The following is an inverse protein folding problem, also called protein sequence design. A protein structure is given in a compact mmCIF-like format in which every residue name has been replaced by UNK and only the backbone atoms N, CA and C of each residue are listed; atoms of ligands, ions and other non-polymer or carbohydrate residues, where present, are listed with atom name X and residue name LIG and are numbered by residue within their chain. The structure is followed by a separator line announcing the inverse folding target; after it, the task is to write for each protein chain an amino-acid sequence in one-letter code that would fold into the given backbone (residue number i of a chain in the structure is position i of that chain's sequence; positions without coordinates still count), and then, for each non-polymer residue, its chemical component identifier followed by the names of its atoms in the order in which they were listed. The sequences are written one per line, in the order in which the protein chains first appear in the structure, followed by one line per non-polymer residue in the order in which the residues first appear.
data_IF_152627537684
#
_entry.id   IF_152627537684
#
_cell.length_a   1.000
_cell.length_b   1.000
_cell.length_c   1.000
_cell.angle_alpha   90.00
_cell.angle_beta   90.00
_cell.angle_gamma   90.00
#
_symmetry.space_group_name_H-M   'P 1'
#
loop_
_entity.id
_entity.type
_entity.pdbx_description
1 polymer ?
#
# COMPACT_ATOMS: atom_id res chain seq x y z
N UNK A 1 -23.04 -2.96 -7.02
CA UNK A 1 -21.99 -1.81 -7.92
C UNK A 1 -20.32 -2.07 -7.88
N UNK A 2 -19.75 -2.35 -8.61
CA UNK A 2 -18.65 -2.53 -8.50
C UNK A 2 -17.74 -0.95 -8.45
N UNK A 3 -17.31 -0.68 -7.29
CA UNK A 3 -16.85 0.80 -7.25
C UNK A 3 -15.28 0.57 -7.77
N UNK A 4 -15.51 1.42 -9.26
CA UNK A 4 -14.59 0.84 -9.92
C UNK A 4 -12.52 1.96 -9.42
N UNK A 5 -12.21 1.55 -9.08
CA UNK A 5 -11.46 2.74 -8.59
C UNK A 5 -9.98 2.49 -9.67
N UNK A 6 -10.48 3.91 -9.80
CA UNK A 6 -9.39 4.88 -10.94
C UNK A 6 -9.22 5.87 -10.23
N UNK A 7 -8.00 6.01 -9.76
CA UNK A 7 -6.75 7.00 -9.05
C UNK A 7 -6.19 7.87 -10.53
N UNK A 8 -5.96 9.01 -10.29
CA UNK A 8 -5.77 9.75 -11.71
C UNK A 8 -4.34 10.39 -11.36
N UNK A 9 -4.03 9.72 -10.03
CA UNK A 9 -2.01 10.45 -9.70
C UNK A 9 -1.76 9.43 -9.08
N UNK A 10 -0.34 9.12 -9.18
CA UNK A 10 0.70 8.10 -7.91
C UNK A 10 0.56 8.09 -6.75
N UNK A 11 -0.02 8.93 -6.11
CA UNK A 11 -0.06 9.24 -4.56
C UNK A 11 -1.24 8.31 -4.50
N UNK A 12 -2.68 9.11 -4.77
CA UNK A 12 -3.86 7.90 -5.19
C UNK A 12 -3.92 7.13 -5.24
N UNK A 13 -2.76 6.28 -6.27
CA UNK A 13 -3.14 5.11 -6.44
C UNK A 13 -2.31 3.88 -5.18
N UNK A 14 -1.52 4.66 -4.65
CA UNK A 14 -0.90 3.72 -3.40
C UNK A 14 -1.27 3.95 -2.60
N UNK A 15 -2.14 5.12 -1.97
CA UNK A 15 -2.93 5.33 -0.81
C UNK A 15 -4.09 4.90 -0.67
N UNK A 16 -4.64 4.55 -1.98
CA UNK A 16 -6.21 3.32 -1.96
C UNK A 16 -5.99 1.91 -2.14
N UNK A 17 -4.63 1.47 -2.00
CA UNK A 17 -4.49 -0.03 -2.48
C UNK A 17 -4.91 -0.92 -1.40
N UNK A 18 -5.19 -0.02 0.20
CA UNK A 18 -6.21 -0.62 1.15
C UNK A 18 -7.31 -0.91 1.15
N UNK A 19 -8.03 -0.22 0.16
CA UNK A 19 -9.41 -0.54 0.35
C UNK A 19 -10.00 -1.26 -1.36
N UNK A 20 -8.38 -1.91 -1.74
CA UNK A 20 -8.45 -3.16 -2.84
C UNK A 20 -8.22 -4.56 -2.12
N UNK A 21 -7.75 -4.17 -1.03
CA UNK A 21 -6.58 -5.51 -0.15
C UNK A 21 -8.50 -6.31 0.25
N UNK A 22 -7.92 -7.72 -0.06
CA UNK A 22 -8.78 -8.94 -0.28
C UNK A 22 -8.26 -9.77 0.88
N UNK A 23 -8.44 -9.22 1.88
CA UNK A 23 -7.93 -10.15 3.36
C UNK A 23 -7.56 -11.65 3.22
N UNK A 24 -8.90 -12.36 2.58
CA UNK A 24 -8.97 -13.72 2.38
C UNK A 24 -8.13 -14.26 1.41
N UNK A 25 -7.74 -13.46 0.14
CA UNK A 25 -6.88 -13.82 -0.23
C UNK A 25 -5.66 -13.61 -0.28
N UNK A 26 -5.33 -13.05 1.13
CA UNK A 26 -3.81 -12.68 1.29
C UNK A 26 -3.50 -13.66 2.27
N UNK A 27 -4.91 -14.38 3.20
CA UNK A 27 -4.40 -15.25 4.55
C UNK A 27 -2.74 -15.91 4.33
N UNK A 28 -1.80 -15.20 5.87
CA UNK A 28 -0.78 -16.00 6.10
C UNK A 28 0.13 -15.27 5.21
N UNK A 29 -0.07 -13.92 4.20
CA UNK A 29 1.05 -13.34 3.65
C UNK A 29 1.11 -12.06 4.81
N UNK A 30 2.64 -11.85 5.07
CA UNK A 30 3.30 -10.75 5.68
C UNK A 30 4.63 -10.21 4.89
N UNK A 31 4.10 -8.86 4.20
CA UNK A 31 4.94 -8.29 3.68
C UNK A 31 5.08 -6.94 3.55
N UNK A 32 6.10 -6.51 3.67
CA UNK A 32 6.18 -4.91 2.97
C UNK A 32 6.88 -4.77 2.00
N UNK A 33 6.46 -3.79 1.33
CA UNK A 33 6.63 -3.07 0.31
C UNK A 33 6.87 -1.55 0.02
N UNK A 34 7.97 -1.71 -0.26
CA UNK A 34 8.48 0.00 -0.39
C UNK A 34 8.19 0.49 -2.13
N UNK A 35 7.15 1.52 -1.95
CA UNK A 35 6.95 2.21 -3.40
C UNK A 35 8.15 3.50 -3.16
N UNK A 36 9.28 3.73 -4.32
CA UNK A 36 9.77 4.96 -3.94
C UNK A 36 9.49 5.30 -5.63
N UNK A 37 8.35 6.18 -5.69
CA UNK A 37 8.13 7.25 -7.09
C UNK A 37 9.38 8.09 -7.24
N UNK A 38 9.32 8.02 -8.69
CA UNK A 38 10.12 9.15 -9.28
C UNK A 38 9.19 9.90 -10.37
N UNK A 39 9.20 11.03 -11.19
CA UNK A 39 8.88 12.22 -12.19
C UNK A 39 8.32 13.06 -11.28
N UNK A 40 7.12 13.42 -11.77
CA UNK A 40 6.32 15.06 -12.18
C UNK A 40 5.75 15.22 -10.60
N UNK A 41 5.44 13.59 -10.10
CA UNK A 41 5.10 13.68 -8.78
C UNK A 41 5.44 12.61 -7.53
N UNK A 42 6.73 12.89 -7.34
CA UNK A 42 7.85 11.86 -6.40
C UNK A 42 7.26 11.54 -5.29
N UNK A 43 7.65 10.38 -4.38
CA UNK A 43 7.14 10.32 -3.13
C UNK A 43 7.78 8.61 -2.66
N UNK A 44 7.40 8.79 -1.51
CA UNK A 44 7.90 7.20 -0.83
C UNK A 44 6.90 6.86 0.08
N UNK A 45 6.38 5.78 -0.05
CA UNK A 45 5.16 5.01 0.84
C UNK A 45 5.33 3.47 0.94
N UNK A 46 5.48 3.49 2.36
CA UNK A 46 5.39 1.95 2.67
C UNK A 46 4.13 1.10 2.98
N UNK A 47 4.09 0.39 2.32
CA UNK A 47 3.07 -0.53 2.01
C UNK A 47 2.87 -1.93 2.83
N UNK A 48 2.02 -1.92 4.32
CA UNK A 48 2.44 -3.22 4.81
C UNK A 48 1.10 -3.78 5.27
N UNK A 49 1.42 -5.69 4.66
CA UNK A 49 0.45 -6.68 4.49
C UNK A 49 1.12 -7.37 5.81
N UNK A 50 0.26 -7.26 6.87
CA UNK A 50 0.33 -7.87 8.41
C UNK A 50 -0.51 -8.01 9.04
N UNK A 51 -1.25 -9.81 9.71
CA UNK A 51 -2.37 -9.62 10.65
C UNK A 51 -3.60 -9.73 9.81
N UNK A 52 -3.84 -10.12 8.51
CA UNK A 52 -4.82 -9.86 7.42
C UNK A 52 -5.31 -8.60 7.29
N UNK A 53 -4.17 -7.56 7.34
CA UNK A 53 -4.46 -6.09 6.92
C UNK A 53 -3.65 -5.34 6.07
N UNK A 54 -3.88 -4.37 5.42
CA UNK A 54 -3.12 -3.60 4.41
C UNK A 54 -3.10 -2.34 4.97
N UNK A 55 -1.66 -1.65 5.31
CA UNK A 55 -1.44 -0.23 5.71
C UNK A 55 -0.73 0.26 4.71
N UNK A 56 -0.67 1.66 4.48
CA UNK A 56 -0.24 2.55 3.64
C UNK A 56 0.75 3.87 4.78
N UNK A 57 2.29 3.83 4.56
CA UNK A 57 2.09 4.49 5.44
C UNK A 57 2.92 5.61 4.27
N UNK A 58 3.22 6.82 4.86
CA UNK A 58 4.26 7.90 3.96
C UNK A 58 5.57 7.48 4.57
N UNK A 59 6.48 7.84 3.28
CA UNK A 59 7.91 7.60 3.50
C UNK A 59 8.06 6.27 3.70
N UNK A 60 9.59 5.74 4.36
CA UNK A 60 9.63 4.89 4.47
C UNK A 60 10.37 4.18 5.81
N UNK A 61 9.04 3.50 5.82
CA UNK A 61 8.83 3.14 7.69
C UNK A 61 9.80 1.53 7.75
N UNK A 62 10.28 2.36 8.83
CA UNK A 62 11.73 0.94 9.56
C UNK A 62 10.54 0.38 10.42
N UNK A 63 10.74 -0.90 9.78
CA UNK A 63 9.80 -2.38 10.90
C UNK A 63 11.49 -2.50 11.75
N UNK A 64 11.36 -2.01 12.91
CA UNK A 64 11.99 -2.72 13.58
C UNK A 64 11.68 -4.03 14.07
N UNK A 65 12.47 -5.10 13.63
CA UNK A 65 12.51 -6.64 13.75
C UNK A 65 12.03 -6.24 15.29
N UNK A 66 11.62 -6.94 16.23
CA UNK A 66 12.04 -7.41 16.96
C UNK A 66 11.97 -8.88 17.55
#
# INVERSE_FOLDING_TARGET
MVSTFQPTTASAAVEGLPQLFEAAAAAGVEAVVLFDLSGREPGQWTLIIKDDMCRVLPGRTRIHER
#
